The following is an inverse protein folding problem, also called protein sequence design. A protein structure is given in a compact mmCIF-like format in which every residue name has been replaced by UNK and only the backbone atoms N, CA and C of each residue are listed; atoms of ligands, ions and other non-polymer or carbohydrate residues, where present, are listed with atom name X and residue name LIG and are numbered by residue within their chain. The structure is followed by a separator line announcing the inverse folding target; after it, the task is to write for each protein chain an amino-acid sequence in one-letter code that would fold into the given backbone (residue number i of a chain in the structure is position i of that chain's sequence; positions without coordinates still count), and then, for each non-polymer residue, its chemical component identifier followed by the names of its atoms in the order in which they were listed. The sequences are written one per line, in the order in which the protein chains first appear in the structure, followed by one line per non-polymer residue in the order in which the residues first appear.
data_IF_568563738937
#
_entry.id   IF_568563738937
#
_cell.length_a   1.000
_cell.length_b   1.000
_cell.length_c   1.000
_cell.angle_alpha   90.00
_cell.angle_beta   90.00
_cell.angle_gamma   90.00
#
_symmetry.space_group_name_H-M   'P 1'
#
loop_
_entity.id
_entity.type
_entity.pdbx_description
1 polymer ?
#
# COMPACT_ATOMS: atom_id res chain seq x y z
N UNK A 1 55.79 17.06 -14.56
CA UNK A 1 56.44 17.34 -15.89
C UNK A 1 55.89 15.67 -16.57
N UNK A 2 55.11 16.23 -17.51
CA UNK A 2 55.05 15.14 -18.60
C UNK A 2 55.80 14.03 -19.04
N UNK A 3 56.10 13.44 -19.07
CA UNK A 3 57.28 11.96 -19.52
C UNK A 3 56.70 10.98 -20.77
N UNK A 4 55.23 11.58 -21.52
CA UNK A 4 55.31 10.78 -22.20
C UNK A 4 55.79 11.06 -23.79
N UNK A 5 56.29 9.98 -24.28
CA UNK A 5 57.77 10.07 -25.56
C UNK A 5 58.80 9.87 -25.34
N UNK A 6 60.23 9.98 -25.71
CA UNK A 6 61.67 10.13 -25.27
C UNK A 6 61.95 11.15 -25.01
N UNK A 7 62.42 10.59 -23.36
CA UNK A 7 62.74 11.69 -22.23
C UNK A 7 64.30 10.98 -22.65
N UNK A 8 65.09 12.27 -22.86
CA UNK A 8 66.50 12.08 -23.06
C UNK A 8 67.20 12.64 -21.30
N UNK A 9 67.46 11.73 -20.17
CA UNK A 9 68.36 12.26 -18.98
C UNK A 9 69.20 12.26 -19.36
N UNK A 10 70.07 13.55 -18.68
CA UNK A 10 71.43 13.19 -18.65
C UNK A 10 71.99 13.12 -16.87
N UNK A 11 72.67 12.19 -16.76
CA UNK A 11 72.97 11.50 -16.01
C UNK A 11 74.85 11.55 -15.66
N UNK A 12 75.51 12.19 -14.57
CA UNK A 12 76.35 12.49 -14.00
C UNK A 12 76.73 11.85 -12.66
N UNK A 13 77.61 10.72 -13.53
CA UNK A 13 78.66 10.41 -12.37
C UNK A 13 79.46 11.24 -11.73
N UNK A 14 80.05 11.04 -9.88
CA UNK A 14 79.94 12.24 -9.67
C UNK A 14 81.44 11.25 -8.71
N UNK A 15 82.60 10.34 -8.61
CA UNK A 15 82.95 9.73 -7.99
C UNK A 15 83.41 10.21 -6.12
N UNK A 16 83.51 10.00 -5.36
CA UNK A 16 83.83 10.11 -4.02
C UNK A 16 85.28 10.71 -3.97
N UNK A 17 85.90 10.19 -4.62
CA UNK A 17 87.44 11.03 -4.61
C UNK A 17 87.79 11.81 -6.36
N UNK A 18 87.14 12.97 -6.08
CA UNK A 18 87.30 13.69 -7.21
C UNK A 18 89.08 14.24 -7.34
N UNK A 19 89.52 14.26 -6.84
CA UNK A 19 90.73 14.43 -6.90
C UNK A 19 91.69 13.50 -7.66
N UNK A 20 91.24 12.18 -7.92
CA UNK A 20 91.57 11.02 -8.61
C UNK A 20 91.21 10.85 -9.77
N UNK A 21 89.86 11.38 -10.11
CA UNK A 21 89.00 10.71 -11.04
C UNK A 21 88.19 11.70 -11.49
N UNK A 22 88.09 11.85 -12.79
CA UNK A 22 86.64 12.81 -12.81
C UNK A 22 85.67 12.65 -13.41
N UNK A 23 84.62 13.33 -13.23
CA UNK A 23 83.12 13.19 -13.39
C UNK A 23 82.92 12.57 -14.90
N UNK A 24 81.77 11.42 -14.95
CA UNK A 24 81.53 10.99 -16.30
C UNK A 24 80.10 11.47 -16.61
N UNK A 25 79.70 11.70 -17.74
CA UNK A 25 78.25 11.92 -18.04
C UNK A 25 78.20 10.88 -19.32
N UNK A 26 76.70 10.35 -19.47
CA UNK A 26 76.00 10.05 -20.11
C UNK A 26 74.65 10.40 -20.47
N UNK A 27 73.50 9.88 -21.79
CA UNK A 27 72.43 10.02 -21.90
C UNK A 27 71.40 8.97 -21.49
N UNK A 28 70.31 8.87 -20.84
CA UNK A 28 69.88 7.82 -21.10
C UNK A 28 68.48 7.88 -21.57
N UNK A 29 67.65 7.04 -22.43
CA UNK A 29 66.50 7.46 -23.13
C UNK A 29 65.45 7.02 -22.28
N UNK A 30 65.15 7.11 -21.78
CA UNK A 30 63.02 6.98 -21.05
C UNK A 30 62.22 7.38 -21.84
N UNK A 31 61.74 6.56 -22.68
CA UNK A 31 60.35 6.48 -23.03
C UNK A 31 58.88 6.41 -22.26
N UNK A 32 58.04 7.15 -22.02
CA UNK A 32 57.30 7.60 -21.06
C UNK A 32 55.82 6.98 -22.47
N UNK A 33 54.83 6.30 -21.89
CA UNK A 33 54.10 5.77 -22.50
C UNK A 33 52.65 6.36 -21.53
N UNK A 34 51.67 6.43 -22.78
CA UNK A 34 50.08 6.99 -22.58
C UNK A 34 49.32 5.68 -21.47
N UNK A 35 49.07 5.94 -20.57
CA UNK A 35 47.33 5.05 -20.05
C UNK A 35 46.77 4.55 -21.01
N UNK A 36 46.40 3.30 -21.08
CA UNK A 36 45.03 3.11 -21.68
C UNK A 36 43.92 3.03 -20.90
N UNK A 37 42.41 3.95 -20.98
CA UNK A 37 41.38 3.46 -20.43
C UNK A 37 40.89 2.42 -20.38
N UNK A 38 40.54 1.53 -19.44
CA UNK A 38 39.72 0.47 -19.89
C UNK A 38 38.39 0.41 -19.01
N UNK A 39 38.44 1.46 -18.18
CA UNK A 39 36.64 1.06 -17.80
C UNK A 39 35.99 2.85 -17.41
N UNK A 40 34.87 3.21 -17.54
CA UNK A 40 34.49 3.85 -17.00
C UNK A 40 33.69 3.47 -15.31
N UNK A 41 34.08 4.12 -14.66
CA UNK A 41 33.43 3.80 -13.66
C UNK A 41 32.26 4.72 -12.64
N UNK A 42 32.09 5.92 -13.50
CA UNK A 42 30.80 6.57 -13.14
C UNK A 42 29.40 6.20 -13.84
N UNK A 43 28.47 6.06 -13.32
CA UNK A 43 27.06 5.64 -13.39
C UNK A 43 26.16 6.66 -13.13
N UNK A 44 25.39 6.99 -14.43
CA UNK A 44 24.11 7.82 -14.32
C UNK A 44 23.32 7.26 -14.34
N UNK A 45 22.06 7.62 -13.68
CA UNK A 45 20.37 7.38 -13.86
C UNK A 45 19.62 8.57 -13.97
N UNK A 46 18.93 8.28 -14.89
CA UNK A 46 17.38 9.33 -14.58
C UNK A 46 16.31 8.57 -14.07
N UNK A 47 15.68 8.60 -13.37
CA UNK A 47 14.30 8.03 -13.03
C UNK A 47 13.00 8.76 -12.85
N UNK A 48 13.43 10.22 -12.44
CA UNK A 48 12.51 11.01 -11.77
C UNK A 48 11.58 11.55 -12.90
N UNK A 49 12.22 11.64 -14.77
CA UNK A 49 11.63 12.10 -15.52
C UNK A 49 10.06 11.56 -15.98
N UNK A 50 8.92 12.70 -16.14
CA UNK A 50 7.81 11.82 -16.47
C UNK A 50 7.79 11.83 -18.12
N UNK A 51 6.98 10.65 -18.51
CA UNK A 51 6.67 10.26 -20.13
C UNK A 51 7.19 11.66 -20.75
N UNK A 52 6.94 11.51 -22.07
CA UNK A 52 6.83 12.97 -22.96
C UNK A 52 8.16 14.07 -22.68
N UNK A 53 9.10 13.94 -21.88
CA UNK A 53 10.26 15.01 -21.14
C UNK A 53 10.77 15.01 -22.35
N UNK A 54 10.80 16.11 -22.75
CA UNK A 54 12.10 16.45 -24.12
C UNK A 54 13.30 16.29 -23.58
N UNK A 55 14.04 16.17 -24.52
CA UNK A 55 15.67 15.71 -24.17
C UNK A 55 16.23 16.92 -23.49
N UNK A 56 15.60 18.27 -23.73
CA UNK A 56 16.05 19.72 -23.40
C UNK A 56 16.60 19.51 -21.72
N UNK A 57 15.07 19.13 -21.35
CA UNK A 57 14.67 19.09 -19.89
C UNK A 57 15.29 17.50 -19.52
N UNK A 58 15.22 16.50 -20.09
CA UNK A 58 16.02 15.00 -19.39
C UNK A 58 17.44 15.31 -18.42
N UNK A 59 17.97 16.70 -18.41
CA UNK A 59 19.32 17.00 -17.19
C UNK A 59 20.21 15.90 -17.87
N UNK A 60 20.61 15.63 -18.67
CA UNK A 60 22.07 15.23 -19.20
C UNK A 60 22.86 15.90 -18.16
N UNK A 61 23.93 14.57 -17.82
CA UNK A 61 25.04 15.25 -17.04
C UNK A 61 26.28 16.03 -17.43
N UNK A 62 26.65 17.10 -17.59
CA UNK A 62 27.48 17.75 -17.66
C UNK A 62 28.73 18.02 -17.33
N UNK A 63 29.01 17.47 -15.98
CA UNK A 63 30.16 16.81 -15.22
C UNK A 63 30.72 15.11 -16.11
N UNK A 64 32.44 15.49 -15.80
CA UNK A 64 32.74 14.43 -16.25
C UNK A 64 33.01 13.19 -15.64
N UNK A 65 33.33 11.94 -16.24
CA UNK A 65 33.20 10.85 -15.96
C UNK A 65 34.74 10.11 -15.14
N UNK A 66 34.46 9.88 -14.19
CA UNK A 66 35.81 9.11 -13.48
C UNK A 66 35.93 7.53 -13.93
N UNK A 67 37.58 7.47 -15.06
CA UNK A 67 37.46 6.46 -15.58
C UNK A 67 38.63 5.84 -15.38
N UNK A 68 38.82 4.26 -15.32
CA UNK A 68 40.17 3.64 -14.57
C UNK A 68 41.28 2.99 -15.78
N UNK A 69 42.34 2.94 -15.38
CA UNK A 69 43.49 2.55 -17.09
C UNK A 69 43.52 1.09 -16.48
N UNK A 70 44.43 0.76 -17.48
CA UNK A 70 45.46 -0.39 -17.38
C UNK A 70 46.39 -1.01 -16.49
N UNK A 71 46.85 0.09 -16.13
CA UNK A 71 47.76 0.36 -14.59
C UNK A 71 46.77 0.64 -13.32
N UNK A 72 46.00 0.57 -13.44
CA UNK A 72 44.72 0.63 -12.42
C UNK A 72 44.99 2.02 -11.67
N UNK A 73 45.48 2.77 -12.32
CA UNK A 73 45.31 4.52 -12.05
C UNK A 73 44.16 5.17 -12.53
N UNK A 74 43.44 6.30 -11.58
CA UNK A 74 42.33 6.76 -11.93
C UNK A 74 42.24 8.25 -12.61
N UNK A 75 41.64 9.02 -13.38
CA UNK A 75 41.35 10.30 -13.87
C UNK A 75 40.34 10.71 -14.05
N UNK A 76 39.85 11.74 -13.00
CA UNK A 76 38.54 12.74 -13.18
C UNK A 76 38.80 13.88 -13.27
N UNK A 77 37.77 14.73 -13.76
CA UNK A 77 36.80 14.86 -14.95
C UNK A 77 37.09 14.39 -16.19
N UNK A 78 36.55 13.42 -16.41
CA UNK A 78 37.00 13.28 -18.22
C UNK A 78 35.96 13.64 -19.06
N UNK A 79 35.49 14.55 -19.79
CA UNK A 79 34.49 15.34 -20.54
C UNK A 79 33.91 14.07 -21.57
N UNK A 80 32.79 14.17 -21.26
CA UNK A 80 31.91 12.85 -22.64
C UNK A 80 30.96 13.57 -23.58
N UNK A 81 31.13 13.09 -24.07
CA UNK A 81 29.88 13.43 -25.83
C UNK A 81 29.37 12.55 -25.86
N UNK A 82 28.08 13.33 -24.98
CA UNK A 82 26.73 12.74 -25.32
C UNK A 82 25.97 12.03 -26.50
N UNK A 83 26.09 10.39 -27.04
CA UNK A 83 24.40 10.72 -27.98
C UNK A 83 23.31 10.37 -28.07
N UNK A 84 22.58 11.39 -27.93
CA UNK A 84 21.34 11.54 -28.07
C UNK A 84 20.31 10.99 -28.99
N UNK A 85 20.66 10.71 -30.04
CA UNK A 85 19.87 10.50 -31.36
C UNK A 85 18.50 9.31 -31.14
N UNK A 86 19.10 8.24 -30.03
CA UNK A 86 18.17 7.16 -29.96
C UNK A 86 17.58 7.51 -28.91
N UNK A 87 17.46 8.65 -28.19
CA UNK A 87 16.83 9.15 -26.79
C UNK A 87 15.07 9.22 -27.07
N UNK A 88 14.46 8.33 -27.08
CA UNK A 88 12.54 8.26 -26.95
C UNK A 88 11.86 9.00 -26.22
N UNK A 89 11.36 10.08 -25.80
CA UNK A 89 10.27 10.85 -25.02
C UNK A 89 9.11 10.06 -24.76
N UNK A 90 8.98 9.20 -25.27
CA UNK A 90 7.54 8.43 -25.49
C UNK A 90 7.36 7.19 -25.15
N UNK A 91 8.96 6.19 -24.90
CA UNK A 91 8.96 5.02 -24.74
C UNK A 91 8.80 5.04 -22.79
N UNK A 92 7.69 3.78 -22.29
CA UNK A 92 8.07 3.46 -20.87
C UNK A 92 9.52 2.68 -20.70
N UNK A 93 9.83 1.84 -21.87
CA UNK A 93 11.20 0.90 -21.67
C UNK A 93 12.28 1.70 -21.27
N UNK A 94 13.38 0.67 -20.18
CA UNK A 94 14.42 1.58 -20.06
C UNK A 94 15.21 1.48 -20.88
N UNK A 95 16.08 2.92 -21.62
CA UNK A 95 16.58 3.54 -22.32
C UNK A 95 18.17 3.68 -21.73
N UNK A 96 19.48 3.51 -22.98
CA UNK A 96 20.58 3.82 -22.65
C UNK A 96 20.83 4.33 -23.73
N UNK A 97 21.62 5.81 -23.02
CA UNK A 97 22.27 7.27 -24.27
C UNK A 97 24.12 6.50 -23.72
N UNK A 98 24.50 6.52 -24.59
CA UNK A 98 25.72 6.10 -24.68
C UNK A 98 26.99 7.46 -24.93
N UNK A 99 27.59 7.56 -24.28
CA UNK A 99 28.84 8.45 -24.23
C UNK A 99 30.07 8.28 -24.52
N UNK A 100 30.66 9.31 -25.47
CA UNK A 100 32.00 9.08 -26.51
C UNK A 100 32.90 10.07 -25.05
N UNK A 101 33.92 9.12 -24.37
CA UNK A 101 35.05 10.07 -23.91
C UNK A 101 35.78 11.11 -25.11
N UNK A 102 35.77 12.10 -24.07
CA UNK A 102 36.10 13.11 -24.94
C UNK A 102 37.91 13.44 -24.10
N UNK A 103 38.64 12.52 -24.86
CA UNK A 103 40.07 12.76 -24.05
C UNK A 103 40.69 13.93 -24.86
N UNK A 104 40.30 14.32 -26.14
CA UNK A 104 41.39 15.37 -26.28
C UNK A 104 41.04 16.72 -25.64
N UNK A 105 39.96 17.21 -25.06
CA UNK A 105 39.80 18.45 -24.59
C UNK A 105 39.50 17.80 -22.75
N UNK A 106 40.42 16.49 -22.43
CA UNK A 106 40.64 16.56 -20.89
C UNK A 106 41.73 17.49 -20.37
N UNK A 107 42.20 17.47 -19.16
CA UNK A 107 43.18 18.20 -18.29
C UNK A 107 44.44 17.13 -18.42
N UNK A 108 43.72 15.51 -18.91
CA UNK A 108 44.51 14.96 -18.94
C UNK A 108 44.77 13.71 -20.00
N UNK A 109 44.60 14.66 -21.46
CA UNK A 109 44.67 14.76 -22.59
C UNK A 109 46.39 14.43 -23.12
N UNK A 110 47.14 14.04 -22.27
CA UNK A 110 48.58 14.01 -22.22
C UNK A 110 48.91 12.78 -21.71
N UNK A 111 48.30 12.45 -20.79
CA UNK A 111 48.86 11.35 -19.96
C UNK A 111 47.69 10.02 -20.19
N UNK A 112 46.72 9.61 -20.65
CA UNK A 112 45.56 8.92 -21.40
C UNK A 112 45.51 8.86 -22.57
N UNK A 113 44.97 7.46 -23.14
CA UNK A 113 44.18 7.20 -23.77
C UNK A 113 42.71 6.30 -23.83
N UNK A 114 42.07 6.33 -25.00
CA UNK A 114 41.18 5.61 -24.86
C UNK A 114 40.80 4.96 -26.23
N UNK A 115 40.52 3.51 -26.01
CA UNK A 115 40.34 2.20 -27.21
C UNK A 115 38.79 2.96 -27.23
N UNK A 116 38.28 2.62 -28.54
CA UNK A 116 37.18 2.82 -29.37
C UNK A 116 35.78 2.55 -28.35
N UNK A 117 35.45 1.16 -27.76
CA UNK A 117 34.79 0.36 -27.22
C UNK A 117 34.04 0.89 -25.60
N UNK A 118 35.33 1.87 -25.16
CA UNK A 118 35.02 2.18 -23.90
C UNK A 118 34.36 3.35 -23.66
N UNK A 119 32.90 3.54 -23.45
CA UNK A 119 32.17 4.32 -23.21
C UNK A 119 31.45 4.37 -22.03
N UNK A 120 31.09 5.86 -21.95
CA UNK A 120 30.23 6.29 -20.63
C UNK A 120 28.57 6.10 -20.67
N UNK A 121 27.44 5.58 -19.98
CA UNK A 121 26.22 5.08 -19.84
C UNK A 121 25.46 6.30 -19.09
N UNK A 122 24.53 6.74 -19.70
CA UNK A 122 23.04 7.00 -18.95
C UNK A 122 21.59 5.81 -18.82
N UNK A 123 21.64 5.93 -17.73
CA UNK A 123 20.26 4.74 -17.67
C UNK A 123 18.89 5.69 -17.14
N UNK A 124 18.12 5.56 -18.88
CA UNK A 124 17.04 6.27 -18.17
C UNK A 124 15.55 5.64 -18.27
N UNK A 125 14.92 6.16 -17.42
CA UNK A 125 13.65 5.41 -17.30
C UNK A 125 12.88 6.38 -16.65
N UNK A 126 11.62 6.34 -18.12
CA UNK A 126 10.45 7.56 -17.95
C UNK A 126 9.31 6.91 -16.71
N UNK A 127 8.90 7.88 -16.08
CA UNK A 127 7.42 7.55 -15.10
C UNK A 127 6.12 7.67 -16.22
N UNK A 128 5.43 6.61 -16.63
CA UNK A 128 4.03 7.17 -17.01
C UNK A 128 3.07 7.99 -15.39
N UNK A 129 3.22 8.95 -15.99
CA UNK A 129 1.95 9.99 -14.95
C UNK A 129 0.87 9.98 -15.73
N UNK A 130 0.10 9.04 -16.57
CA UNK A 130 -1.34 9.59 -16.91
C UNK A 130 -1.92 8.75 -15.93
N UNK A 131 -3.06 9.23 -15.60
CA UNK A 131 -4.12 8.46 -15.02
C UNK A 131 -5.37 8.23 -15.51
N UNK A 132 -5.38 7.05 -15.30
CA UNK A 132 -6.24 6.54 -16.52
C UNK A 132 -7.73 5.88 -15.15
N UNK A 133 -9.33 6.08 -15.88
CA UNK A 133 -10.15 5.92 -14.80
C UNK A 133 -10.20 4.47 -14.92
N UNK A 134 -10.20 3.83 -13.42
CA UNK A 134 -11.00 2.54 -13.19
C UNK A 134 -12.60 2.23 -13.23
N UNK A 135 -12.74 0.85 -14.38
CA UNK A 135 -14.08 0.55 -13.86
C UNK A 135 -14.27 -0.84 -13.14
N UNK A 136 -15.21 -0.76 -12.42
CA UNK A 136 -15.17 -2.42 -11.85
C UNK A 136 -16.54 -3.31 -12.85
N UNK A 137 -15.92 -4.35 -14.09
CA UNK A 137 -16.44 -4.86 -14.65
C UNK A 137 -17.46 -6.46 -14.16
N UNK A 138 -16.32 -6.85 -12.92
CA UNK A 138 -16.95 -8.05 -12.04
C UNK A 138 -16.76 -7.29 -10.43
N UNK A 139 -18.25 -7.35 -10.01
CA UNK A 139 -18.42 -6.74 -8.64
C UNK A 139 -17.82 -8.00 -7.49
N UNK A 140 -16.72 -7.51 -6.63
CA UNK A 140 -16.88 -9.10 -6.06
C UNK A 140 -18.08 -9.37 -5.13
N UNK A 141 -18.14 -10.75 -4.24
CA UNK A 141 -19.29 -11.43 -3.70
C UNK A 141 -18.72 -11.47 -2.39
N UNK A 142 -19.41 -11.13 -1.57
CA UNK A 142 -19.29 -11.81 0.09
C UNK A 142 -19.74 -13.54 0.82
N UNK A 143 -18.94 -13.96 1.14
CA UNK A 143 -19.49 -15.48 0.81
C UNK A 143 -18.88 -15.66 2.18
N UNK A 144 -20.25 -16.38 2.76
CA UNK A 144 -20.15 -16.91 4.48
C UNK A 144 -21.41 -16.86 4.65
N UNK A 145 -22.28 -17.53 5.89
CA UNK A 145 -23.21 -17.18 6.45
C UNK A 145 -23.23 -15.82 8.00
N UNK A 146 -23.90 -15.33 7.69
CA UNK A 146 -23.92 -13.71 8.73
C UNK A 146 -24.98 -14.09 8.99
N UNK A 147 -24.90 -13.93 10.59
CA UNK A 147 -26.27 -13.69 11.36
C UNK A 147 -26.43 -12.15 12.03
N UNK A 148 -27.54 -12.17 12.21
CA UNK A 148 -27.58 -10.44 12.96
C UNK A 148 -26.47 -10.79 14.32
N UNK A 149 -26.16 -9.24 14.77
CA UNK A 149 -25.40 -9.32 15.83
C UNK A 149 -24.09 -9.26 15.47
N UNK A 150 -23.53 -9.90 14.13
CA UNK A 150 -22.14 -10.28 13.73
C UNK A 150 -21.85 -8.90 13.45
N UNK A 151 -20.16 -8.78 13.63
CA UNK A 151 -19.50 -7.86 13.99
C UNK A 151 -19.62 -7.55 12.33
N UNK A 152 -19.36 -5.84 11.79
CA UNK A 152 -19.08 -5.60 10.32
C UNK A 152 -17.56 -6.23 9.87
N UNK A 153 -16.49 -6.22 10.69
CA UNK A 153 -15.41 -7.20 10.46
C UNK A 153 -15.15 -8.23 9.78
N UNK A 154 -16.25 -9.01 10.10
CA UNK A 154 -16.68 -10.19 9.73
C UNK A 154 -17.00 -10.55 8.06
N UNK A 155 -17.83 -9.44 7.67
CA UNK A 155 -17.98 -9.56 6.00
C UNK A 155 -16.61 -9.42 5.28
N UNK A 156 -15.67 -8.30 6.00
CA UNK A 156 -14.32 -8.13 5.21
C UNK A 156 -13.73 -9.62 5.19
N UNK A 157 -13.40 -10.64 6.25
CA UNK A 157 -13.17 -12.31 5.45
C UNK A 157 -13.91 -12.63 4.64
N UNK A 158 -14.90 -12.44 4.35
CA UNK A 158 -16.68 -12.95 3.26
C UNK A 158 -15.98 -12.49 1.63
N UNK A 159 -15.29 -11.20 2.05
CA UNK A 159 -15.25 -10.53 0.25
C UNK A 159 -14.57 -11.36 -0.99
N UNK A 160 -15.06 -11.41 -2.06
CA UNK A 160 -14.10 -12.33 -2.29
C UNK A 160 -14.31 -12.12 -3.88
N UNK A 161 -13.63 -12.45 -4.77
CA UNK A 161 -13.39 -12.00 -6.08
C UNK A 161 -13.23 -11.05 -6.62
N UNK A 162 -13.93 -10.30 -8.21
CA UNK A 162 -14.25 -9.20 -8.49
C UNK A 162 -12.96 -8.82 -9.43
N UNK A 163 -13.47 -7.97 -10.35
CA UNK A 163 -12.53 -7.82 -11.50
C UNK A 163 -12.68 -6.01 -11.87
N UNK A 164 -11.22 -5.15 -11.57
CA UNK A 164 -11.55 -4.07 -12.32
C UNK A 164 -10.51 -3.77 -13.74
N UNK A 165 -11.25 -2.47 -14.55
CA UNK A 165 -10.22 -2.82 -15.93
C UNK A 165 -9.89 -0.98 -16.06
N UNK A 166 -8.80 -0.95 -16.62
CA UNK A 166 -8.37 0.47 -17.01
C UNK A 166 -7.91 0.78 -18.08
N UNK A 167 -8.12 1.27 -18.98
CA UNK A 167 -7.33 1.35 -20.40
C UNK A 167 -7.83 -0.32 -21.39
N UNK A 168 -9.06 -0.82 -21.23
CA UNK A 168 -8.81 -1.80 -21.30
C UNK A 168 -8.15 -2.92 -21.27
N UNK A 169 -7.26 -3.27 -20.01
CA UNK A 169 -6.62 -4.41 -19.29
C UNK A 169 -7.35 -4.39 -17.75
N UNK A 170 -7.17 -5.42 -17.74
CA UNK A 170 -6.98 -5.97 -15.79
C UNK A 170 -5.90 -5.13 -14.99
N UNK A 171 -6.48 -4.33 -13.85
CA UNK A 171 -5.22 -3.98 -13.22
C UNK A 171 -5.25 -4.66 -11.63
N UNK A 172 -4.13 -4.53 -11.14
CA UNK A 172 -3.80 -5.63 -9.85
C UNK A 172 -4.63 -4.00 -8.26
N UNK A 173 -5.28 -4.74 -8.23
CA UNK A 173 -5.72 -3.79 -6.97
C UNK A 173 -6.73 -4.92 -5.59
N UNK A 174 -7.23 -4.03 -4.68
CA UNK A 174 -7.81 -4.74 -3.16
C UNK A 174 -9.37 -4.33 -3.82
N UNK A 175 -10.07 -4.91 -3.41
CA UNK A 175 -11.76 -5.00 -3.18
C UNK A 175 -11.65 -4.90 -1.45
N UNK A 176 -12.52 -3.71 -0.87
CA UNK A 176 -11.98 -2.90 0.19
C UNK A 176 -13.60 -2.70 0.56
N UNK A 177 -14.75 -3.03 1.65
CA UNK A 177 -15.67 -2.36 2.09
C UNK A 177 -15.07 -0.33 2.73
N UNK A 178 -16.21 0.54 2.32
CA UNK A 178 -15.89 1.27 2.79
C UNK A 178 -16.40 1.73 4.25
N UNK A 179 -15.38 2.15 4.77
CA UNK A 179 -14.81 2.11 5.98
C UNK A 179 -15.88 3.06 7.16
N UNK A 180 -16.24 4.20 6.24
CA UNK A 180 -17.63 5.18 6.55
C UNK A 180 -18.88 4.68 6.73
N UNK A 181 -19.21 3.90 6.14
CA UNK A 181 -20.40 2.91 5.78
C UNK A 181 -20.05 1.85 6.93
N UNK A 182 -18.65 1.35 7.57
CA UNK A 182 -18.90 0.35 7.90
C UNK A 182 -18.69 0.73 9.59
N UNK A 183 -18.56 2.09 9.77
CA UNK A 183 -18.24 2.82 10.94
C UNK A 183 -19.88 3.33 11.35
N UNK A 184 -20.17 4.02 10.30
CA UNK A 184 -21.78 4.84 10.97
C UNK A 184 -22.98 4.45 10.27
N UNK A 185 -22.92 3.44 9.28
CA UNK A 185 -23.75 2.40 8.45
C UNK A 185 -25.12 2.49 9.57
N UNK A 186 -25.26 2.16 10.71
CA UNK A 186 -26.51 2.19 11.64
C UNK A 186 -26.47 3.44 12.49
N UNK A 187 -27.01 4.57 12.57
CA UNK A 187 -26.61 5.86 13.39
C UNK A 187 -27.56 5.19 14.44
N UNK A 188 -28.61 4.09 14.67
CA UNK A 188 -29.10 4.01 15.92
C UNK A 188 -28.37 3.61 16.95
N UNK A 189 -27.50 2.49 16.57
CA UNK A 189 -26.47 2.26 17.43
C UNK A 189 -25.47 1.63 16.80
N UNK A 190 -24.39 2.38 17.27
CA UNK A 190 -22.86 2.15 16.87
C UNK A 190 -22.52 1.06 17.55
N UNK A 191 -21.72 0.32 16.73
CA UNK A 191 -21.08 -1.40 17.52
C UNK A 191 -22.07 -2.11 17.86
N UNK A 192 -23.10 -2.36 17.83
CA UNK A 192 -24.11 -3.26 18.07
C UNK A 192 -24.29 -4.60 16.92
N UNK A 193 -23.43 -4.10 15.63
CA UNK A 193 -24.01 -5.21 14.85
C UNK A 193 -24.39 -5.74 13.73
N UNK A 194 -24.07 -6.66 12.62
CA UNK A 194 -25.42 -6.38 11.82
C UNK A 194 -26.95 -6.74 11.80
N UNK A 195 -27.70 -5.87 11.18
CA UNK A 195 -29.67 -6.18 11.14
C UNK A 195 -29.30 -7.32 10.61
N UNK A 196 -30.67 -8.20 10.36
CA UNK A 196 -30.48 -8.90 9.85
C UNK A 196 -31.83 -8.31 8.62
N UNK A 197 -31.79 -9.64 7.39
CA UNK A 197 -32.24 -8.94 6.11
C UNK A 197 -31.33 -8.67 4.99
N UNK A 198 -31.74 -7.96 4.00
CA UNK A 198 -30.63 -7.88 2.63
C UNK A 198 -30.15 -6.46 3.03
N UNK A 199 -28.37 -6.05 3.15
CA UNK A 199 -27.77 -5.59 3.86
C UNK A 199 -27.04 -5.09 1.79
N UNK A 200 -27.53 -3.83 2.14
CA UNK A 200 -26.36 -3.33 0.64
C UNK A 200 -24.97 -2.32 1.20
N UNK A 201 -24.22 -2.95 0.94
CA UNK A 201 -22.61 -1.91 1.25
C UNK A 201 -22.02 -1.60 0.43
N UNK A 202 -20.80 -0.68 0.24
CA UNK A 202 -20.42 0.09 -0.75
C UNK A 202 -19.29 -0.70 -0.46
N UNK A 203 -18.80 -1.12 -1.74
CA UNK A 203 -17.12 -1.91 -1.39
C UNK A 203 -16.33 -1.12 -2.78
N UNK A 204 -15.18 -0.67 -2.64
CA UNK A 204 -13.79 0.68 -2.94
C UNK A 204 -13.07 -0.78 -3.50
N UNK A 205 -12.42 -0.46 -4.85
CA UNK A 205 -11.50 -0.50 -5.42
C UNK A 205 -10.52 0.02 -5.29
N UNK A 206 -8.82 -0.64 -4.77
CA UNK A 206 -8.21 0.70 -4.41
C UNK A 206 -6.66 -0.33 -5.46
N UNK A 207 -6.37 0.45 -6.38
CA UNK A 207 -5.73 -0.13 -7.52
C UNK A 207 -4.30 -0.08 -6.51
N UNK A 208 -3.08 -1.25 -6.67
CA UNK A 208 -2.05 -1.44 -6.30
C UNK A 208 -1.04 0.09 -6.35
N UNK A 209 -1.17 0.28 -8.07
CA UNK A 209 -0.53 1.43 -8.58
C UNK A 209 -1.76 2.73 -8.64
N UNK A 210 -1.84 2.96 -7.56
CA UNK A 210 -2.70 4.24 -7.06
C UNK A 210 -2.22 5.71 -7.60
N UNK A 211 -0.56 5.80 -8.27
CA UNK A 211 -0.63 7.36 -9.05
C UNK A 211 -1.09 7.16 -10.62
N UNK A 212 -1.12 5.81 -11.38
CA UNK A 212 -1.72 5.75 -12.58
C UNK A 212 -3.19 5.57 -12.62
N UNK A 213 -4.12 4.98 -11.54
CA UNK A 213 -5.30 4.26 -11.82
C UNK A 213 -6.40 4.99 -10.65
N UNK A 214 -7.24 5.28 -10.68
CA UNK A 214 -8.59 5.96 -9.94
C UNK A 214 -8.63 4.81 -8.96
N UNK A 215 -9.35 5.36 -7.80
CA UNK A 215 -10.58 4.07 -7.30
C UNK A 215 -11.73 3.83 -8.03
N UNK A 216 -12.07 2.89 -7.51
CA UNK A 216 -13.21 2.53 -8.21
C UNK A 216 -14.52 1.78 -7.22
N UNK A 217 -16.00 2.59 -7.48
CA UNK A 217 -16.74 1.77 -5.97
C UNK A 217 -17.70 1.22 -6.80
N UNK A 218 -18.16 0.05 -6.19
CA UNK A 218 -19.71 -0.74 -6.45
C UNK A 218 -20.23 -1.02 -4.98
N UNK A 219 -21.65 -1.28 -5.42
CA UNK A 219 -22.25 -2.28 -4.21
C UNK A 219 -22.27 -3.36 -4.19
N UNK A 220 -22.27 -4.33 -2.84
CA UNK A 220 -22.12 -5.99 -2.59
C UNK A 220 -23.75 -5.75 -2.02
N UNK A 221 -24.34 -7.26 -2.10
CA UNK A 221 -25.82 -7.30 -1.46
C UNK A 221 -25.24 -8.46 -0.62
N UNK A 222 -25.69 -8.08 0.76
CA UNK A 222 -25.16 -9.23 1.96
C UNK A 222 -26.31 -9.45 2.31
N UNK A 223 -26.67 -11.25 2.73
CA UNK A 223 -28.10 -11.75 3.25
C UNK A 223 -27.85 -11.95 4.52
N UNK A 224 -28.31 -11.65 5.87
CA UNK A 224 -27.77 -11.28 7.16
C UNK A 224 -29.14 -12.62 7.72
N UNK A 225 -29.04 -13.36 8.55
CA UNK A 225 -29.83 -14.43 9.02
C UNK A 225 -30.30 -13.66 10.33
N UNK A 226 -31.71 -14.18 10.86
CA UNK A 226 -31.97 -13.30 11.55
C UNK A 226 -31.65 -14.41 12.82
N UNK A 227 -31.20 -13.97 14.29
CA UNK A 227 -31.77 -14.10 15.65
C UNK A 227 -33.12 -15.30 15.94
N UNK A 228 -32.83 -16.40 16.74
CA UNK A 228 -34.58 -16.93 16.59
C UNK A 228 -34.51 -17.33 18.38
N UNK A 229 -35.71 -16.93 19.03
CA UNK A 229 -35.71 -17.04 19.81
C UNK A 229 -36.35 -18.54 20.29
N UNK A 230 -35.43 -19.30 21.42
CA UNK A 230 -35.65 -20.41 21.65
C UNK A 230 -36.01 -20.83 23.08
N UNK A 231 -36.22 -19.38 23.85
CA UNK A 231 -36.73 -19.76 25.14
C UNK A 231 -36.91 -18.39 25.61
N UNK A 232 -38.37 -17.81 26.34
CA UNK A 232 -38.54 -16.98 27.18
C UNK A 232 -38.27 -17.57 28.34
N UNK A 233 -37.58 -16.60 29.18
CA UNK A 233 -37.46 -16.74 31.10
C UNK A 233 -37.80 -16.18 32.02
N UNK A 234 -39.35 -16.84 32.25
CA UNK A 234 -39.74 -16.22 33.31
C UNK A 234 -39.24 -15.97 34.77
N UNK A 235 -38.32 -15.13 34.66
CA UNK A 235 -38.01 -15.35 36.32
C UNK A 235 -38.78 -14.09 36.95
N UNK A 236 -39.86 -13.58 37.06
CA UNK A 236 -40.68 -12.84 37.78
C UNK A 236 -41.04 -13.59 38.90
N UNK A 237 -40.47 -12.89 40.41
CA UNK A 237 -41.08 -13.17 41.86
C UNK A 237 -42.58 -12.87 42.13
N UNK A 238 -42.71 -14.09 42.73
CA UNK A 238 -44.35 -13.55 43.21
C UNK A 238 -44.94 -12.54 44.04
N UNK A 239 -45.49 -11.77 43.45
CA UNK A 239 -45.86 -10.83 44.28
C UNK A 239 -46.72 -10.80 45.33
N UNK A 240 -46.35 -10.73 46.93
CA UNK A 240 -47.02 -11.42 48.00
C UNK A 240 -47.40 -10.09 48.89
N UNK A 241 -46.90 -9.17 48.49
CA UNK A 241 -46.80 -8.34 49.63
C UNK A 241 -48.11 -6.97 49.75
N UNK A 242 -48.91 -6.87 48.87
CA UNK A 242 -49.94 -5.98 48.16
C UNK A 242 -51.43 -6.10 48.47
N UNK A 243 -51.52 -4.83 49.26
CA UNK A 243 -52.95 -5.29 50.27
C UNK A 243 -54.05 -5.46 48.95
N UNK A 244 -55.35 -5.51 49.67
CA UNK A 244 -56.36 -5.08 48.63
C UNK A 244 -56.58 -3.89 47.74
N UNK A 245 -57.13 -3.75 47.12
CA UNK A 245 -57.46 -2.47 46.27
C UNK A 245 -56.19 -1.54 45.81
N UNK A 246 -54.95 -2.60 46.08
CA UNK A 246 -53.78 -1.83 45.26
C UNK A 246 -53.40 -1.76 43.68
N UNK A 247 -54.04 -0.67 43.09
CA UNK A 247 -53.55 -0.18 41.82
C UNK A 247 -52.73 -1.45 40.84
N UNK A 248 -53.21 -1.48 39.34
CA UNK A 248 -52.11 -2.65 38.68
C UNK A 248 -50.61 -1.89 38.82
N UNK A 249 -50.99 -1.01 38.89
CA UNK A 249 -49.63 -0.27 38.42
C UNK A 249 -48.59 0.23 39.48
N UNK A 250 -48.92 -0.19 40.80
CA UNK A 250 -48.35 0.08 42.21
C UNK A 250 -47.91 -1.79 42.37
N UNK A 251 -48.29 -2.83 42.25
CA UNK A 251 -47.74 -4.15 41.70
C UNK A 251 -46.52 -4.07 41.87
N UNK A 252 -45.65 -3.32 41.04
CA UNK A 252 -44.52 -3.54 41.09
C UNK A 252 -44.02 -4.66 40.13
N UNK A 253 -45.11 -4.54 38.98
CA UNK A 253 -44.41 -5.62 38.02
C UNK A 253 -43.17 -5.38 37.08
N UNK A 254 -42.48 -6.09 36.84
CA UNK A 254 -41.41 -6.12 36.00
C UNK A 254 -41.34 -5.14 34.89
N UNK A 255 -40.78 -4.31 34.06
CA UNK A 255 -40.32 -3.73 32.97
C UNK A 255 -39.72 -4.49 32.02
N UNK A 256 -38.74 -5.65 32.07
CA UNK A 256 -38.21 -5.79 31.73
C UNK A 256 -38.13 -7.75 31.75
N UNK A 257 -37.95 -8.30 30.31
CA UNK A 257 -38.31 -9.71 30.48
C UNK A 257 -36.71 -10.80 29.89
N UNK A 258 -36.34 -11.60 30.42
CA UNK A 258 -35.65 -12.14 29.84
C UNK A 258 -35.26 -13.23 28.48
N UNK A 259 -34.48 -13.93 27.63
CA UNK A 259 -35.14 -14.51 26.59
C UNK A 259 -33.86 -15.33 26.18
N UNK A 260 -33.87 -16.70 25.76
CA UNK A 260 -32.74 -17.13 25.18
C UNK A 260 -32.92 -17.03 23.82
N UNK A 261 -31.53 -16.17 23.27
CA UNK A 261 -31.25 -16.00 21.34
C UNK A 261 -30.90 -17.30 20.81
N UNK A 262 -30.75 -17.91 19.81
CA UNK A 262 -29.92 -18.83 18.92
C UNK A 262 -29.41 -18.14 17.87
N UNK A 263 -28.35 -18.50 17.38
CA UNK A 263 -27.73 -17.65 16.34
C UNK A 263 -27.03 -19.08 15.63
N UNK A 264 -27.92 -20.00 14.68
CA UNK A 264 -27.59 -20.58 14.14
C UNK A 264 -27.11 -22.52 14.81
N UNK A 265 -26.81 -22.26 15.81
CA UNK A 265 -27.04 -23.22 16.58
C UNK A 265 -27.56 -23.69 17.79
N UNK A 266 -28.53 -24.93 18.02
CA UNK A 266 -29.38 -24.27 19.70
C UNK A 266 -28.43 -24.82 20.29
N UNK A 267 -27.66 -24.75 20.25
CA UNK A 267 -26.26 -24.80 21.73
C UNK A 267 -25.47 -23.95 22.20
N UNK A 268 -26.18 -22.79 21.48
CA UNK A 268 -25.03 -21.40 21.48
C UNK A 268 -25.86 -20.50 21.65
N UNK A 269 -26.41 -20.39 22.74
CA UNK A 269 -27.52 -19.11 22.85
C UNK A 269 -27.10 -18.12 23.62
N UNK A 270 -27.31 -16.46 23.43
CA UNK A 270 -27.05 -15.56 24.13
C UNK A 270 -28.76 -15.21 24.77
N UNK A 271 -28.48 -14.55 25.96
CA UNK A 271 -29.53 -14.02 26.98
C UNK A 271 -29.48 -12.61 26.64
N UNK A 272 -30.81 -12.73 26.04
CA UNK A 272 -30.92 -10.91 25.65
C UNK A 272 -32.62 -10.77 26.77
N UNK A 273 -32.62 -9.34 26.95
CA UNK A 273 -33.59 -8.87 27.56
C UNK A 273 -34.27 -7.59 26.29
N UNK A 274 -35.97 -7.52 26.82
CA UNK A 274 -36.38 -6.59 26.14
C UNK A 274 -37.64 -6.18 27.35
N UNK A 275 -38.68 -5.55 26.88
CA UNK A 275 -39.75 -4.67 27.52
C UNK A 275 -40.94 -5.83 27.80
N UNK A 276 -41.41 -6.03 28.86
CA UNK A 276 -42.76 -7.04 29.24
C UNK A 276 -43.96 -5.90 29.00
N UNK A 277 -44.96 -6.18 28.66
CA UNK A 277 -46.05 -5.76 28.64
C UNK A 277 -47.15 -6.59 29.19
N UNK A 278 -47.75 -6.34 30.62
CA UNK A 278 -48.84 -7.08 31.07
C UNK A 278 -49.86 -6.56 31.16
N UNK A 279 -50.98 -7.61 31.00
CA UNK A 279 -52.47 -7.80 30.32
C UNK A 279 -53.03 -7.32 31.33
N UNK A 280 -53.17 -6.06 32.11
CA UNK A 280 -54.16 -5.35 32.39
C UNK A 280 -55.65 -5.55 33.09
N UNK A 281 -55.88 -6.54 31.91
CA UNK A 281 -57.77 -7.14 32.25
C UNK A 281 -57.48 -8.11 32.78
N UNK A 282 -56.37 -9.21 33.54
CA UNK A 282 -56.60 -9.91 34.12
C UNK A 282 -55.93 -9.76 35.63
N UNK A 283 -56.15 -8.84 36.19
CA UNK A 283 -55.96 -8.08 37.66
C UNK A 283 -57.43 -7.69 38.19
N UNK A 284 -57.75 -8.44 38.87
CA UNK A 284 -58.59 -7.02 40.20
C UNK A 284 -58.09 -6.68 41.46
N UNK A 285 -57.83 -6.00 41.64
CA UNK A 285 -57.50 -5.06 42.54
C UNK A 285 -58.45 -5.58 43.88
N UNK A 286 -59.65 -6.15 43.86
CA UNK A 286 -60.76 -6.08 44.71
C UNK A 286 -61.02 -7.75 45.54
N UNK A 287 -60.11 -8.26 44.66
CA UNK A 287 -60.32 -10.08 44.49
C UNK A 287 -58.55 -10.12 45.56
N UNK A 288 -59.53 -11.03 46.70
CA UNK A 288 -58.40 -11.66 48.13
C UNK A 288 -57.31 -13.04 47.68
N UNK A 289 -57.61 -13.64 46.60
CA UNK A 289 -57.13 -14.82 46.12
C UNK A 289 -56.10 -14.44 44.87
N UNK A 290 -54.93 -15.38 44.83
CA UNK A 290 -54.10 -15.54 44.32
C UNK A 290 -54.58 -15.30 42.36
N UNK A 291 -54.12 -14.30 42.10
CA UNK A 291 -54.74 -14.13 40.72
C UNK A 291 -53.32 -14.18 39.59
N UNK A 292 -53.18 -14.52 38.44
CA UNK A 292 -51.61 -14.68 37.63
C UNK A 292 -52.38 -13.61 36.80
N UNK A 293 -51.38 -13.25 36.45
CA UNK A 293 -50.74 -11.67 35.63
C UNK A 293 -50.18 -12.80 34.36
N UNK A 294 -50.39 -12.94 32.80
CA UNK A 294 -49.43 -12.42 31.69
C UNK A 294 -49.11 -11.56 31.32
N UNK A 295 -47.96 -11.56 30.66
CA UNK A 295 -47.00 -10.96 29.85
C UNK A 295 -46.58 -11.21 29.02
N UNK A 296 -46.36 -10.34 27.92
CA UNK A 296 -45.82 -10.81 26.45
C UNK A 296 -44.95 -9.99 26.55
N UNK A 297 -43.27 -10.38 26.10
CA UNK A 297 -42.10 -9.74 25.54
C UNK A 297 -42.88 -9.10 24.49
N UNK A 298 -42.17 -7.70 24.26
CA UNK A 298 -42.38 -6.87 23.00
C UNK A 298 -40.94 -6.21 22.42
N UNK A 299 -40.63 -6.97 21.31
CA UNK A 299 -39.20 -6.95 20.84
C UNK A 299 -39.38 -5.31 20.70
N UNK A 300 -38.75 -4.52 21.13
CA UNK A 300 -38.73 -3.17 21.14
C UNK A 300 -37.23 -2.42 20.61
N UNK A 301 -36.52 -3.26 21.37
CA UNK A 301 -34.96 -2.89 21.35
C UNK A 301 -34.62 -4.01 20.10
N UNK A 302 -34.78 -5.05 20.10
CA UNK A 302 -34.11 -6.05 19.17
C UNK A 302 -34.78 -6.14 17.60
N UNK A 303 -35.75 -5.54 18.17
CA UNK A 303 -36.77 -5.99 16.52
C UNK A 303 -36.32 -6.36 15.34
N UNK A 304 -35.05 -5.44 14.62
CA UNK A 304 -33.94 -5.46 13.72
C UNK A 304 -33.05 -6.91 13.75
N UNK A 305 -32.75 -7.48 14.98
CA UNK A 305 -32.10 -8.38 14.89
C UNK A 305 -32.54 -9.90 15.04
N UNK A 306 -34.05 -10.17 15.75
CA UNK A 306 -35.13 -11.36 15.70
C UNK A 306 -36.01 -11.52 14.80
N UNK A 307 -36.25 -12.56 14.47
CA UNK A 307 -37.45 -13.02 14.03
C UNK A 307 -37.65 -14.23 13.97
#
# INVERSE_FOLDING_TARGET
VSFVGENRLHVIFTPDDTEAYTTAECEVIVTGIRYTITEVLTKFAITDKPLGTPLAELGIPTEGVTVKTDSGAMFAPIPVIWDTSAYDPNSLEPQTIYGTLDVANSYFHDKIVTETDVKATIEVSLMDTRVFQTTIVTPPTVEGTFYALDRYETLTSGLKGGKAMANGQEIEGTFEFDEDELLYGDTAYPGIGLKYGQLTRTVVFKPTNSRNYTTAACTVTVNVLPLTIVRINPNFEDITDKPIGTAFEQLGLAEAGSMDVMRGDPQKTTIMSDTVVWDKNQYDPNTPYEQRITGRLVLSTWKDYIA
#
